data_IF_641790771215
#
_entry.id   IF_641790771215
#
_cell.length_a   1.000
_cell.length_b   1.000
_cell.length_c   1.000
_cell.angle_alpha   90.00
_cell.angle_beta   90.00
_cell.angle_gamma   90.00
#
_symmetry.space_group_name_H-M   'P 1'
#
loop_
_entity.id
_entity.type
_entity.pdbx_description
1 polymer ?
#
# COMPACT_ATOMS: atom_id res chain seq x y z
N UNK A 1 -0.63 -26.84 15.25
CA UNK A 1 -0.03 -25.17 15.48
C UNK A 1 -0.03 -24.62 14.25
N UNK A 2 -0.35 -23.83 14.66
CA UNK A 2 -1.09 -22.52 13.77
C UNK A 2 -0.20 -22.09 13.26
N UNK A 3 -0.09 -22.21 11.76
CA UNK A 3 0.36 -21.06 10.82
C UNK A 3 0.50 -19.24 11.79
N UNK A 4 1.25 -18.50 12.47
CA UNK A 4 0.91 -17.28 12.24
C UNK A 4 1.24 -16.46 11.21
N UNK A 5 0.15 -15.62 10.77
CA UNK A 5 -0.36 -15.09 9.34
C UNK A 5 1.39 -14.22 9.45
N UNK A 6 2.49 -14.66 8.45
CA UNK A 6 3.76 -13.99 8.36
C UNK A 6 3.01 -12.21 7.45
N UNK A 7 3.36 -11.65 8.56
CA UNK A 7 4.27 -10.07 8.48
C UNK A 7 3.31 -9.26 7.73
N UNK A 8 2.90 -8.32 8.01
CA UNK A 8 2.27 -7.01 7.13
C UNK A 8 3.40 -5.89 7.55
N UNK A 9 4.76 -6.07 6.81
CA UNK A 9 5.45 -4.91 7.42
C UNK A 9 5.73 -4.51 5.46
N UNK A 10 5.10 -4.71 4.81
CA UNK A 10 5.67 -4.29 3.37
C UNK A 10 4.99 -3.02 3.11
N UNK A 11 3.27 -3.25 3.44
CA UNK A 11 2.51 -1.97 3.02
C UNK A 11 2.63 -0.89 4.19
N UNK A 12 3.13 -1.04 5.31
CA UNK A 12 2.87 -0.06 6.33
C UNK A 12 4.50 1.07 6.28
N UNK A 13 5.50 0.15 5.92
CA UNK A 13 6.58 0.43 5.75
C UNK A 13 6.78 1.48 4.22
N UNK A 14 5.70 0.57 3.46
CA UNK A 14 5.98 1.54 2.32
C UNK A 14 5.45 2.67 2.30
N UNK A 15 4.18 2.85 2.68
CA UNK A 15 3.82 3.78 3.20
C UNK A 15 3.96 5.15 3.73
N UNK A 16 4.73 4.29 5.23
CA UNK A 16 5.67 5.87 5.62
C UNK A 16 7.17 5.94 4.86
N UNK A 17 7.34 5.73 4.24
CA UNK A 17 8.14 5.89 3.35
C UNK A 17 7.65 6.77 2.52
N UNK A 18 6.57 6.52 1.64
CA UNK A 18 6.12 7.47 1.07
C UNK A 18 5.16 8.91 1.71
N UNK A 19 5.01 8.90 2.90
CA UNK A 19 5.05 9.91 3.39
C UNK A 19 6.39 10.62 3.88
N UNK A 20 7.33 10.04 4.04
CA UNK A 20 8.40 10.99 4.37
C UNK A 20 9.46 11.73 3.16
N UNK A 21 8.52 10.72 1.85
CA UNK A 21 8.85 11.59 0.60
C UNK A 21 8.62 12.50 -0.16
N UNK A 22 7.07 12.53 0.15
CA UNK A 22 6.10 13.97 0.10
C UNK A 22 6.53 14.66 0.64
N UNK A 23 6.92 15.37 2.13
CA UNK A 23 7.35 16.07 3.03
C UNK A 23 8.38 16.60 2.27
N UNK A 24 9.51 15.48 1.76
CA UNK A 24 11.01 15.76 1.35
C UNK A 24 10.28 16.59 0.29
N UNK A 25 9.83 16.37 -0.54
CA UNK A 25 9.13 16.89 -1.91
C UNK A 25 8.43 18.14 -1.80
N UNK A 26 8.19 18.84 -0.68
CA UNK A 26 7.25 19.62 -0.18
C UNK A 26 7.79 20.89 0.40
N UNK A 27 9.09 20.24 1.46
CA UNK A 27 10.17 21.14 1.61
C UNK A 27 10.51 21.87 0.76
N UNK A 28 10.90 21.56 -1.01
CA UNK A 28 11.15 22.39 -1.76
C UNK A 28 12.73 22.76 -1.76
N UNK A 29 13.38 22.16 -1.21
CA UNK A 29 14.85 22.28 -0.86
C UNK A 29 15.81 21.09 -1.78
N UNK A 30 15.42 20.48 -2.48
CA UNK A 30 15.63 18.83 -3.67
C UNK A 30 15.95 19.97 -4.66
N UNK A 31 17.41 19.17 -5.55
CA UNK A 31 17.93 19.40 -7.11
C UNK A 31 16.84 19.04 -7.78
N UNK A 32 16.40 19.70 -8.75
CA UNK A 32 16.01 18.76 -10.35
C UNK A 32 16.07 17.26 -9.86
N UNK A 33 17.56 16.63 -10.16
CA UNK A 33 17.84 15.28 -10.23
C UNK A 33 17.36 14.51 -8.69
N UNK A 34 17.54 14.51 -7.77
CA UNK A 34 16.99 14.30 -6.75
C UNK A 34 15.48 14.24 -6.59
N UNK A 35 14.75 15.19 -7.09
CA UNK A 35 13.09 15.38 -6.92
C UNK A 35 12.81 14.42 -8.36
N UNK A 36 13.46 14.18 -9.32
CA UNK A 36 13.28 12.88 -10.21
C UNK A 36 13.42 11.70 -9.15
N UNK A 37 14.34 11.58 -8.51
CA UNK A 37 14.52 9.83 -7.91
C UNK A 37 13.81 9.70 -6.84
N UNK A 38 13.03 11.09 -5.99
CA UNK A 38 12.25 11.20 -5.20
C UNK A 38 10.42 10.42 -6.11
N UNK A 39 10.47 11.14 -7.07
CA UNK A 39 9.26 10.86 -7.58
C UNK A 39 9.30 9.31 -8.28
N UNK A 40 10.08 8.90 -9.15
CA UNK A 40 10.29 7.30 -9.26
C UNK A 40 10.01 6.54 -8.09
N UNK A 41 10.77 6.84 -6.98
CA UNK A 41 10.27 5.99 -6.07
C UNK A 41 9.21 5.92 -5.54
N UNK A 42 8.28 7.34 -5.48
CA UNK A 42 7.21 7.47 -4.74
C UNK A 42 6.00 6.18 -5.79
N UNK A 43 6.39 6.30 -7.23
CA UNK A 43 5.33 5.93 -7.94
C UNK A 43 6.30 4.34 -7.64
N UNK A 44 7.16 3.71 -7.05
CA UNK A 44 6.93 2.41 -7.40
C UNK A 44 6.69 1.83 -5.55
N UNK A 45 6.51 2.66 -4.53
CA UNK A 45 6.07 2.57 -3.44
C UNK A 45 4.45 2.45 -3.21
N UNK A 46 3.55 3.61 -4.34
CA UNK A 46 2.40 3.32 -4.41
C UNK A 46 2.15 2.41 -5.33
N UNK A 47 2.77 1.98 -6.38
CA UNK A 47 2.23 0.99 -6.83
C UNK A 47 2.90 -0.71 -5.97
N UNK A 48 3.41 -0.68 -5.10
CA UNK A 48 3.46 -1.70 -4.09
C UNK A 48 2.41 -1.66 -2.98
N UNK A 49 1.81 -0.44 -2.61
CA UNK A 49 0.91 -0.16 -1.82
C UNK A 49 -0.43 -0.61 -2.60
N UNK A 50 -0.86 -0.23 -3.65
CA UNK A 50 -2.28 -0.62 -4.44
C UNK A 50 -1.89 -2.17 -4.81
N UNK A 51 -1.00 -2.66 -5.02
CA UNK A 51 -0.62 -4.62 -4.92
C UNK A 51 -0.95 -5.03 -3.64
N UNK A 52 -0.97 -4.33 -2.53
CA UNK A 52 -0.80 -5.16 -1.36
C UNK A 52 -2.41 -4.84 -1.08
N UNK A 53 -2.86 -3.79 -0.86
CA UNK A 53 -4.20 -3.33 -0.95
C UNK A 53 -5.35 -4.31 -1.58
N UNK A 54 -4.67 -4.52 -2.75
CA UNK A 54 -5.21 -5.52 -4.25
C UNK A 54 -5.66 -6.73 -3.45
N UNK A 55 -4.38 -7.53 -3.02
CA UNK A 55 -4.41 -8.65 -2.22
C UNK A 55 -4.73 -8.78 -0.76
N UNK A 56 -5.30 -7.75 0.14
CA UNK A 56 -6.02 -8.04 0.98
C UNK A 56 -7.80 -7.81 0.57
N UNK A 57 -7.86 -7.21 0.01
CA UNK A 57 -9.29 -7.35 -0.78
C UNK A 57 -9.67 -8.92 -1.27
N UNK A 58 -8.96 -9.28 -1.99
CA UNK A 58 -8.94 -10.44 -2.33
C UNK A 58 -9.39 -11.20 -1.38
N UNK A 59 -8.08 -11.92 -0.04
CA UNK A 59 -8.22 -12.66 0.75
C UNK A 59 -9.81 -11.86 1.71
N UNK A 60 -10.01 -11.03 1.88
CA UNK A 60 -11.66 -10.90 1.98
C UNK A 60 -12.63 -11.33 1.41
N UNK A 61 -12.70 -10.81 0.17
CA UNK A 61 -13.61 -11.35 -0.77
C UNK A 61 -13.80 -13.25 -0.39
N UNK A 62 -12.29 -13.95 -0.56
CA UNK A 62 -12.31 -15.25 -0.50
C UNK A 62 -13.04 -15.68 0.83
N UNK A 63 -13.12 -14.69 2.05
CA UNK A 63 -13.21 -15.08 3.26
C UNK A 63 -14.74 -15.39 2.83
N UNK A 64 -15.30 -14.25 2.97
CA UNK A 64 -16.98 -13.52 2.60
C UNK A 64 -17.58 -15.30 1.98
N UNK A 65 -17.20 -15.31 0.78
CA UNK A 65 -17.61 -15.92 0.13
C UNK A 65 -17.70 -17.46 0.58
N UNK A 66 -16.84 -17.73 1.68
CA UNK A 66 -16.48 -19.10 2.25
C UNK A 66 -17.41 -18.83 3.53
N UNK A 67 -18.23 -18.02 4.09
CA UNK A 67 -19.04 -17.97 4.68
C UNK A 67 -20.58 -17.89 4.25
N UNK A 68 -20.42 -17.74 2.85
CA UNK A 68 -22.11 -17.44 2.66
C UNK A 68 -22.18 -16.25 2.39
N UNK A 69 -21.56 -15.21 2.20
CA UNK A 69 -21.98 -13.77 2.09
C UNK A 69 -21.93 -13.65 0.60
N UNK A 70 -22.57 -13.38 -0.40
CA UNK A 70 -22.00 -13.15 -1.41
C UNK A 70 -21.85 -11.92 -2.11
N UNK A 71 -21.79 -10.77 -1.07
CA UNK A 71 -20.80 -9.84 -1.34
C UNK A 71 -19.88 -9.65 -1.08
N UNK A 72 -19.23 -8.93 -2.54
CA UNK A 72 -17.40 -8.14 -2.36
C UNK A 72 -17.30 -7.21 -1.17
N UNK A 73 -16.45 -7.56 -1.18
CA UNK A 73 -16.01 -6.59 -0.30
C UNK A 73 -15.66 -5.16 -1.26
N UNK A 74 -16.42 -3.70 -0.39
CA UNK A 74 -15.94 -2.71 -0.79
C UNK A 74 -15.26 -2.37 -0.11
N UNK A 75 -14.34 -1.36 0.04
CA UNK A 75 -13.85 0.00 0.49
C UNK A 75 -14.46 0.66 -0.04
N UNK A 76 -15.41 1.63 1.15
CA UNK A 76 -15.65 2.59 0.52
C UNK A 76 -14.70 3.68 0.85
N UNK A 77 -14.08 3.78 -0.32
CA UNK A 77 -12.52 4.94 -0.16
C UNK A 77 -13.78 6.18 -1.31
N UNK A 78 -14.27 7.29 -0.74
CA UNK A 78 -14.70 8.06 -1.05
C UNK A 78 -13.43 9.32 -1.15
#
# INVERSE_FOLDING_TARGET
MAKKPQKTPDFETALEELETLVERMEEGESSLEDSLKDFERGIELTRGCQTALAEAEQKVDILLKKEGTPEKFKADVD
#
